data_IF_568891352912
#
_entry.id   IF_568891352912
#
_cell.length_a   1.000
_cell.length_b   1.000
_cell.length_c   1.000
_cell.angle_alpha   90.00
_cell.angle_beta   90.00
_cell.angle_gamma   90.00
#
_symmetry.space_group_name_H-M   'P 1'
#
loop_
_entity.id
_entity.type
_entity.pdbx_description
1 polymer ?
#
# COMPACT_ATOMS: atom_id res chain seq x y z
N UNK A 1 7.25 10.93 24.38
CA UNK A 1 8.49 10.38 24.06
C UNK A 1 8.81 10.47 23.04
N UNK A 2 9.68 11.51 22.09
CA UNK A 2 10.31 11.67 21.23
C UNK A 2 11.19 10.44 20.77
N UNK A 3 10.88 9.91 20.11
CA UNK A 3 11.24 8.61 19.30
C UNK A 3 11.66 9.06 18.04
N UNK A 4 13.21 9.94 18.30
CA UNK A 4 13.64 10.22 17.12
C UNK A 4 14.36 9.20 16.20
N UNK A 5 13.62 9.67 15.09
CA UNK A 5 13.09 9.08 14.40
C UNK A 5 13.06 8.04 12.94
N UNK A 6 14.27 7.30 13.02
CA UNK A 6 14.49 6.54 11.48
C UNK A 6 14.11 5.61 11.71
N UNK A 7 13.49 4.63 12.55
CA UNK A 7 13.20 3.18 13.21
C UNK A 7 11.85 3.22 14.02
N UNK A 8 10.68 2.57 13.13
CA UNK A 8 9.45 2.19 13.87
C UNK A 8 9.60 0.84 14.60
N UNK A 9 9.76 0.67 15.85
CA UNK A 9 9.61 -0.49 16.63
C UNK A 9 8.05 -0.85 15.94
N UNK A 10 8.49 -2.57 15.54
CA UNK A 10 6.97 -2.83 15.33
C UNK A 10 6.11 -2.99 16.45
N UNK A 11 6.47 -3.59 17.42
CA UNK A 11 5.36 -3.92 18.59
C UNK A 11 4.67 -2.37 19.19
N UNK A 12 5.86 -1.34 19.36
CA UNK A 12 5.23 0.42 19.54
C UNK A 12 4.39 0.50 18.83
N UNK A 13 4.50 0.13 17.78
CA UNK A 13 3.39 0.62 16.36
C UNK A 13 1.83 0.03 16.32
N UNK A 14 2.34 -1.49 16.70
CA UNK A 14 1.04 -2.38 16.83
C UNK A 14 0.51 -1.90 18.01
N UNK A 15 0.92 -1.48 19.29
CA UNK A 15 0.28 -1.09 20.49
C UNK A 15 -0.53 0.45 20.02
N UNK A 16 0.46 1.06 19.55
CA UNK A 16 -0.32 2.95 19.14
C UNK A 16 -2.07 2.44 18.21
N UNK A 17 -1.74 1.84 17.42
CA UNK A 17 -3.05 1.76 16.45
C UNK A 17 -3.68 0.66 16.82
N UNK A 18 -3.36 0.05 18.01
CA UNK A 18 -4.89 -0.46 18.81
C UNK A 18 -5.77 0.38 19.92
N UNK A 19 -4.35 1.27 20.49
CA UNK A 19 -5.02 2.15 21.16
C UNK A 19 -5.61 3.32 20.89
N UNK A 20 -5.57 3.83 19.24
CA UNK A 20 -5.89 4.22 18.61
C UNK A 20 -7.56 3.99 17.85
N UNK A 21 -7.43 2.68 17.81
CA UNK A 21 -9.08 1.74 17.11
C UNK A 21 -10.14 2.14 18.35
N UNK A 22 -9.24 1.98 19.86
CA UNK A 22 -10.11 1.51 20.88
C UNK A 22 -10.63 3.09 21.57
N UNK A 23 -9.73 3.79 21.30
CA UNK A 23 -10.64 5.56 21.25
C UNK A 23 -11.59 5.83 20.24
N UNK A 24 -10.56 5.21 19.09
CA UNK A 24 -12.51 5.17 17.87
C UNK A 24 -13.48 4.61 18.23
N UNK A 25 -13.41 3.76 19.60
CA UNK A 25 -14.91 2.88 19.61
C UNK A 25 -15.09 1.47 18.56
N UNK A 26 -13.83 1.37 18.07
CA UNK A 26 -14.12 -0.15 17.24
C UNK A 26 -13.48 -1.10 18.10
N UNK A 27 -14.44 -2.25 17.48
CA UNK A 27 -14.22 -3.22 17.83
C UNK A 27 -13.14 -4.33 16.97
N UNK A 28 -11.81 -4.78 17.75
CA UNK A 28 -11.06 -5.83 17.52
C UNK A 28 -11.50 -6.91 17.75
N UNK A 29 -10.98 -7.53 16.43
CA UNK A 29 -10.62 -9.20 16.49
C UNK A 29 -9.59 -9.67 15.75
N UNK A 30 -8.75 -10.15 17.19
CA UNK A 30 -7.46 -10.43 17.00
C UNK A 30 -7.21 -11.68 16.85
N UNK A 31 -6.13 -12.31 16.11
CA UNK A 31 -6.03 -13.91 15.89
C UNK A 31 -7.07 -14.58 14.95
N UNK A 32 -7.71 -13.93 14.14
CA UNK A 32 -9.04 -13.82 13.46
C UNK A 32 -8.19 -13.89 11.76
N UNK A 33 -8.50 -14.50 10.70
CA UNK A 33 -8.22 -15.03 9.47
C UNK A 33 -9.74 -14.83 8.42
N UNK A 34 -9.85 -13.93 7.47
CA UNK A 34 -10.95 -13.96 6.75
C UNK A 34 -11.12 -15.43 6.22
N UNK A 35 -12.13 -16.06 5.81
CA UNK A 35 -11.67 -17.22 5.42
C UNK A 35 -13.08 -17.49 4.39
N UNK A 36 -13.76 -16.28 4.50
CA UNK A 36 -15.31 -16.43 3.48
C UNK A 36 -15.91 -15.44 3.12
N UNK A 37 -16.71 -15.29 2.27
CA UNK A 37 -17.83 -14.16 2.76
C UNK A 37 -18.98 -14.51 2.45
N UNK A 38 -20.43 -13.84 2.99
CA UNK A 38 -21.60 -14.70 2.33
C UNK A 38 -22.21 -13.39 1.90
N UNK A 39 -22.65 -13.91 0.02
CA UNK A 39 -23.07 -12.46 -0.87
C UNK A 39 -24.82 -13.02 -0.77
N UNK A 40 -25.11 -11.49 -0.78
CA UNK A 40 -26.73 -11.64 -1.77
C UNK A 40 -26.40 -11.03 -2.86
N UNK A 41 -26.54 -11.66 -3.76
CA UNK A 41 -25.57 -10.95 -5.43
C UNK A 41 -24.79 -10.21 -5.82
N UNK A 42 -24.51 -9.25 -6.13
CA UNK A 42 -23.47 -8.52 -6.09
C UNK A 42 -22.62 -7.94 -4.53
N UNK A 43 -23.75 -7.90 -3.44
CA UNK A 43 -23.50 -7.43 -2.12
C UNK A 43 -22.76 -8.58 -1.08
N UNK A 44 -21.67 -8.06 -0.53
CA UNK A 44 -21.46 -9.07 0.92
C UNK A 44 -22.04 -8.72 2.12
N UNK A 45 -22.81 -9.49 2.31
CA UNK A 45 -23.83 -9.34 3.31
C UNK A 45 -23.09 -9.92 4.87
N UNK A 46 -21.85 -10.81 4.71
CA UNK A 46 -20.68 -11.19 5.50
C UNK A 46 -19.78 -11.43 5.60
N UNK A 47 -18.86 -11.58 6.78
CA UNK A 47 -17.78 -12.27 6.59
C UNK A 47 -17.35 -13.09 7.02
N UNK A 48 -16.97 -14.58 6.81
CA UNK A 48 -15.86 -15.38 7.81
C UNK A 48 -14.80 -15.17 8.16
N UNK A 49 -15.24 -15.43 9.69
CA UNK A 49 -13.62 -15.42 10.31
C UNK A 49 -13.04 -16.92 10.74
N UNK A 50 -12.06 -17.28 10.72
CA UNK A 50 -11.55 -18.33 11.75
C UNK A 50 -10.59 -18.12 12.56
N UNK A 51 -11.10 -18.08 13.62
CA UNK A 51 -10.57 -17.80 15.26
C UNK A 51 -10.25 -18.96 16.00
N UNK A 52 -9.52 -18.94 17.19
CA UNK A 52 -8.63 -20.23 18.13
C UNK A 52 -10.09 -20.30 18.47
N UNK A 53 -10.97 -19.50 18.54
CA UNK A 53 -12.82 -20.35 19.19
C UNK A 53 -13.37 -20.78 18.18
N UNK A 54 -12.90 -20.82 17.04
CA UNK A 54 -14.01 -22.06 15.63
C UNK A 54 -14.23 -20.66 15.06
N UNK A 55 -15.07 -21.01 13.82
CA UNK A 55 -16.06 -20.24 12.98
C UNK A 55 -16.78 -19.03 13.87
N UNK A 56 -16.41 -17.83 13.43
CA UNK A 56 -17.40 -16.93 13.63
C UNK A 56 -17.75 -16.00 12.04
N UNK A 57 -19.06 -15.53 12.17
CA UNK A 57 -19.33 -14.71 10.66
C UNK A 57 -20.13 -13.42 11.78
N UNK A 58 -19.68 -12.39 10.84
CA UNK A 58 -19.94 -10.82 11.30
C UNK A 58 -20.82 -10.40 10.21
N UNK A 59 -22.15 -10.12 10.53
CA UNK A 59 -22.49 -9.34 9.30
C UNK A 59 -21.93 -7.83 8.96
N UNK A 60 -22.06 -6.96 7.76
CA UNK A 60 -21.44 -5.85 7.55
C UNK A 60 -22.87 -5.27 6.23
N UNK A 61 -22.34 -3.87 6.68
CA UNK A 61 -23.35 -3.20 5.88
C UNK A 61 -22.26 -2.66 4.41
N UNK A 62 -21.38 -2.28 4.78
CA UNK A 62 -20.18 -2.06 3.63
C UNK A 62 -19.10 -2.90 4.49
N UNK A 63 -17.83 -3.56 3.57
CA UNK A 63 -16.63 -4.23 4.00
C UNK A 63 -15.75 -3.34 3.23
N UNK A 64 -14.44 -3.36 3.99
CA UNK A 64 -12.89 -2.52 3.87
C UNK A 64 -12.21 -4.22 3.62
N UNK A 65 -11.58 -4.34 2.56
CA UNK A 65 -10.53 -5.15 2.25
C UNK A 65 -9.46 -4.59 2.32
N UNK A 66 -8.47 -5.06 3.52
CA UNK A 66 -7.38 -4.55 3.50
C UNK A 66 -6.34 -5.97 3.93
N UNK A 67 -6.86 -6.97 3.33
CA UNK A 67 -6.13 -8.01 3.75
C UNK A 67 -4.98 -8.05 3.24
N UNK A 68 -4.31 -7.48 1.79
CA UNK A 68 -3.44 -7.46 1.14
C UNK A 68 -2.84 -7.96 0.35
N UNK A 69 -3.72 -9.22 0.07
CA UNK A 69 -4.04 -10.05 -0.81
C UNK A 69 -5.25 -10.87 -1.07
N UNK A 70 -6.53 -9.45 -0.87
CA UNK A 70 -7.40 -9.29 -1.52
C UNK A 70 -8.49 -10.60 -1.60
N UNK A 71 -8.38 -10.92 0.00
CA UNK A 71 -8.78 -12.33 0.30
C UNK A 71 -10.05 -12.09 -0.04
N UNK A 72 -10.88 -11.39 0.73
CA UNK A 72 -12.36 -10.90 0.56
C UNK A 72 -12.94 -10.54 -0.94
N UNK A 73 -12.16 -10.09 -1.82
CA UNK A 73 -12.31 -10.16 -3.20
C UNK A 73 -12.43 -10.85 -3.81
N UNK A 74 -11.53 -11.95 -3.57
CA UNK A 74 -11.54 -13.29 -4.60
C UNK A 74 -12.38 -14.06 -3.60
N UNK A 75 -12.61 -14.22 -2.35
CA UNK A 75 -13.84 -14.73 -1.63
C UNK A 75 -15.39 -14.56 -2.47
N UNK A 76 -15.53 -12.97 -2.61
CA UNK A 76 -16.77 -13.00 -3.71
C UNK A 76 -16.83 -12.91 -5.14
N UNK A 77 -15.37 -13.38 -5.46
CA UNK A 77 -16.24 -13.62 -6.61
C UNK A 77 -15.61 -13.15 -7.58
N UNK A 78 -15.29 -11.46 -7.23
CA UNK A 78 -14.90 -10.17 -7.92
C UNK A 78 -13.42 -10.19 -8.47
N UNK A 79 -13.46 -9.81 -9.86
CA UNK A 79 -12.52 -10.16 -10.61
C UNK A 79 -11.03 -9.07 -10.60
N UNK A 80 -10.19 -9.94 -10.40
CA UNK A 80 -8.61 -9.94 -9.54
C UNK A 80 -7.80 -9.79 -11.25
N UNK A 81 -6.64 -9.08 -10.87
CA UNK A 81 -5.93 -9.04 -12.21
C UNK A 81 -3.94 -9.70 -11.44
N UNK A 82 -3.03 -10.03 -11.80
CA UNK A 82 -2.08 -10.52 -11.77
C UNK A 82 -1.00 -9.91 -13.15
N UNK A 83 -0.28 -9.31 -12.68
CA UNK A 83 0.66 -8.60 -13.93
C UNK A 83 2.11 -9.63 -14.09
N UNK A 84 2.29 -10.68 -12.92
CA UNK A 84 3.42 -11.06 -12.61
C UNK A 84 3.28 -12.95 -12.05
N UNK A 85 3.93 -13.75 -12.64
CA UNK A 85 3.44 -14.93 -12.15
C UNK A 85 4.41 -15.34 -10.63
N UNK A 86 5.37 -13.69 -10.17
CA UNK A 86 6.49 -14.21 -9.64
C UNK A 86 6.43 -12.40 -8.32
N UNK A 87 5.99 -13.15 -7.04
CA UNK A 87 6.33 -12.34 -6.02
C UNK A 87 7.08 -12.19 -5.29
N UNK A 88 7.17 -10.67 -4.99
CA UNK A 88 8.53 -10.16 -4.41
C UNK A 88 7.74 -10.62 -2.71
N UNK A 89 9.15 -11.04 -2.16
CA UNK A 89 8.80 -10.74 -0.70
C UNK A 89 9.30 -9.99 0.13
N UNK A 90 9.05 -9.53 1.33
CA UNK A 90 9.99 -8.60 2.23
C UNK A 90 9.45 -9.27 3.25
N UNK A 91 10.52 -9.37 3.99
CA UNK A 91 10.75 -9.94 5.48
C UNK A 91 11.17 -8.70 6.51
N UNK A 92 10.77 -8.73 7.52
CA UNK A 92 11.05 -7.92 8.67
C UNK A 92 11.70 -8.77 9.40
N UNK A 93 13.30 -8.23 9.92
CA UNK A 93 13.78 -8.87 10.90
C UNK A 93 14.04 -7.91 12.31
N UNK A 94 13.77 -8.20 13.50
CA UNK A 94 14.69 -7.24 14.59
C UNK A 94 15.92 -7.88 14.56
N UNK A 95 17.12 -7.17 15.17
CA UNK A 95 18.51 -7.28 15.05
C UNK A 95 18.82 -6.49 16.34
N UNK A 96 18.81 -7.61 17.90
CA UNK A 96 19.81 -6.48 18.64
C UNK A 96 21.71 -6.15 18.18
N UNK A 97 22.09 -4.73 18.39
CA UNK A 97 23.40 -4.44 17.78
C UNK A 97 23.75 -3.98 19.26
N UNK A 98 24.47 -4.43 19.48
CA UNK A 98 25.38 -4.62 20.67
C UNK A 98 26.20 -3.10 20.33
N UNK A 99 26.10 -1.91 21.16
CA UNK A 99 26.79 -0.47 20.98
C UNK A 99 27.41 -0.34 22.22
N UNK A 100 28.21 -0.69 22.38
CA UNK A 100 28.85 -0.69 23.87
C UNK A 100 28.31 -1.58 25.06
N UNK A 101 27.58 -0.85 25.80
CA UNK A 101 26.37 -1.04 26.89
C UNK A 101 24.90 -1.43 26.47
N UNK A 102 24.61 -0.43 25.32
CA UNK A 102 23.52 -0.05 24.94
C UNK A 102 23.26 -1.57 23.75
N UNK A 103 21.63 -2.27 24.49
CA UNK A 103 21.49 -2.70 22.69
C UNK A 103 20.46 -1.74 21.85
N UNK A 104 20.70 -1.98 20.79
CA UNK A 104 19.77 -0.99 19.79
C UNK A 104 18.91 -2.11 19.21
N UNK A 105 17.29 -2.13 19.04
CA UNK A 105 16.90 -2.66 17.95
C UNK A 105 16.74 -1.96 16.66
N UNK A 106 17.68 -2.47 15.57
CA UNK A 106 17.35 -2.04 14.17
C UNK A 106 16.79 -3.28 13.50
N UNK A 107 15.27 -2.79 12.92
CA UNK A 107 14.34 -3.43 12.21
C UNK A 107 14.89 -3.37 10.83
N UNK A 108 15.26 -4.46 10.40
CA UNK A 108 15.99 -4.65 8.69
C UNK A 108 15.08 -5.45 7.80
N UNK A 109 14.84 -4.93 6.75
CA UNK A 109 14.00 -5.43 5.54
C UNK A 109 14.89 -6.25 5.11
N UNK A 110 14.48 -7.54 4.70
CA UNK A 110 15.54 -8.25 3.41
C UNK A 110 14.26 -8.85 2.84
N UNK A 111 14.70 -8.03 1.27
CA UNK A 111 13.92 -8.66 -0.04
C UNK A 111 14.69 -10.32 -0.06
N UNK A 112 13.81 -10.95 -0.43
CA UNK A 112 13.65 -12.27 -1.15
C UNK A 112 12.87 -12.56 -2.10
N UNK A 113 13.22 -13.26 -3.15
CA UNK A 113 12.18 -13.74 -4.28
C UNK A 113 11.57 -15.01 -3.71
N UNK A 114 10.73 -15.35 -4.79
CA UNK A 114 9.85 -16.27 -4.94
C UNK A 114 9.46 -16.46 -6.17
N UNK A 115 9.63 -17.83 -6.55
CA UNK A 115 9.30 -18.03 -8.16
C UNK A 115 7.66 -17.92 -8.27
N UNK A 116 6.96 -18.22 -7.38
CA UNK A 116 5.83 -18.76 -7.31
C UNK A 116 5.03 -17.98 -6.02
N UNK A 117 3.82 -17.38 -6.42
CA UNK A 117 3.12 -16.72 -5.40
C UNK A 117 2.27 -17.31 -4.97
N UNK A 118 2.19 -18.77 -5.20
CA UNK A 118 1.24 -19.78 -4.11
C UNK A 118 1.62 -21.14 -3.66
N UNK A 119 2.94 -21.43 -3.74
CA UNK A 119 3.84 -22.46 -3.41
C UNK A 119 4.15 -22.31 -1.53
N UNK A 120 3.36 -22.59 -0.88
CA UNK A 120 3.38 -22.60 0.77
C UNK A 120 4.74 -23.40 1.18
N UNK A 121 5.22 -24.12 0.42
CA UNK A 121 6.44 -24.96 0.74
C UNK A 121 7.60 -23.92 0.01
N UNK A 122 7.35 -23.63 -0.60
CA UNK A 122 8.72 -22.69 -1.18
C UNK A 122 8.98 -21.22 -0.05
N UNK A 123 7.00 -20.91 0.10
CA UNK A 123 7.34 -19.94 1.09
C UNK A 123 8.06 -20.58 2.77
N UNK A 124 7.21 -21.46 3.15
CA UNK A 124 7.73 -21.54 4.35
C UNK A 124 9.98 -21.87 4.30
N UNK A 125 10.14 -22.59 3.58
CA UNK A 125 11.48 -22.51 2.98
C UNK A 125 12.21 -21.03 3.23
N UNK A 126 11.35 -20.58 2.71
CA UNK A 126 11.79 -18.86 2.42
C UNK A 126 11.81 -18.22 3.80
N UNK A 127 10.84 -18.53 4.85
CA UNK A 127 10.50 -18.12 6.09
C UNK A 127 12.28 -18.90 7.00
N UNK A 128 12.47 -19.87 6.64
CA UNK A 128 13.39 -20.58 7.66
C UNK A 128 14.85 -19.95 7.30
N UNK A 129 15.03 -19.42 5.90
CA UNK A 129 15.95 -18.88 5.22
C UNK A 129 16.41 -17.37 5.97
N UNK A 130 15.34 -16.60 5.82
CA UNK A 130 15.12 -15.38 6.10
C UNK A 130 16.00 -15.46 7.72
N UNK A 131 15.42 -16.31 8.39
CA UNK A 131 15.75 -16.95 9.89
C UNK A 131 17.43 -17.24 10.34
N UNK A 132 18.17 -17.81 9.35
CA UNK A 132 19.26 -17.86 8.79
C UNK A 132 20.19 -16.55 8.19
N UNK A 133 21.56 -16.61 9.12
CA UNK A 133 22.41 -15.00 8.04
C UNK A 133 22.95 -16.19 6.78
N UNK A 134 22.77 -15.43 6.07
CA UNK A 134 23.53 -15.65 4.84
C UNK A 134 25.03 -15.48 4.99
N UNK A 135 25.91 -16.63 4.57
CA UNK A 135 27.22 -17.02 4.92
C UNK A 135 27.80 -14.82 3.99
N UNK A 136 27.51 -14.51 3.71
CA UNK A 136 28.46 -13.39 3.61
C UNK A 136 28.18 -12.16 4.15
N UNK A 137 27.06 -12.54 4.96
CA UNK A 137 26.63 -11.54 5.92
C UNK A 137 26.66 -11.81 7.73
N UNK A 138 27.40 -13.39 7.86
CA UNK A 138 28.15 -13.68 8.90
C UNK A 138 29.67 -13.12 9.12
N UNK A 139 29.99 -12.84 8.54
CA UNK A 139 31.31 -11.93 8.39
C UNK A 139 31.14 -10.65 8.72
N UNK A 140 30.47 -10.10 7.95
CA UNK A 140 29.95 -8.28 7.87
C UNK A 140 29.38 -8.45 8.96
N UNK A 141 29.02 -9.31 10.24
CA UNK A 141 28.29 -8.51 11.56
C UNK A 141 28.38 -9.92 12.30
N UNK A 142 29.78 -10.05 12.04
CA UNK A 142 30.17 -11.40 13.30
C UNK A 142 29.84 -11.12 14.54
N UNK A 143 30.12 -11.00 15.78
CA UNK A 143 29.33 -11.05 17.11
C UNK A 143 28.75 -10.58 17.91
N UNK A 144 28.27 -9.03 17.61
CA UNK A 144 27.63 -8.33 17.70
C UNK A 144 26.22 -7.91 17.71
N UNK A 145 25.80 -8.42 16.29
CA UNK A 145 24.15 -8.59 15.69
C UNK A 145 23.66 -9.20 15.65
N UNK A 146 22.58 -9.96 17.09
CA UNK A 146 21.91 -10.85 16.84
C UNK A 146 20.38 -10.58 16.30
N UNK A 147 20.03 -11.64 15.59
CA UNK A 147 18.58 -11.68 14.96
C UNK A 147 17.83 -11.98 16.25
N UNK A 148 17.26 -11.11 16.60
CA UNK A 148 16.22 -11.26 18.23
C UNK A 148 14.73 -11.86 18.03
N UNK A 149 14.06 -11.29 16.41
CA UNK A 149 12.87 -11.06 16.35
C UNK A 149 12.92 -11.17 14.45
N UNK A 150 11.97 -12.71 13.87
CA UNK A 150 11.67 -12.65 12.63
C UNK A 150 10.00 -12.39 12.83
N UNK A 151 9.67 -11.45 11.22
CA UNK A 151 8.24 -11.22 11.23
C UNK A 151 8.00 -12.48 10.85
N UNK A 152 6.85 -13.00 11.44
CA UNK A 152 5.65 -13.88 11.81
C UNK A 152 4.92 -14.17 9.93
N UNK A 153 5.03 -13.22 9.76
CA UNK A 153 3.75 -13.29 8.23
C UNK A 153 4.86 -12.48 7.38
N UNK A 154 5.12 -13.08 5.84
CA UNK A 154 5.69 -12.79 4.81
C UNK A 154 4.94 -11.10 4.38
N UNK A 155 5.90 -9.89 3.67
CA UNK A 155 5.40 -9.17 3.39
C UNK A 155 5.20 -9.24 1.75
N UNK A 156 4.18 -10.01 0.94
CA UNK A 156 4.08 -9.80 -0.57
C UNK A 156 4.54 -8.34 -0.98
N UNK A 157 4.88 -7.80 -1.86
CA UNK A 157 5.00 -6.28 -2.27
C UNK A 157 4.29 -6.91 -3.92
N UNK A 158 3.89 -7.52 -4.26
CA UNK A 158 3.23 -8.09 -5.68
C UNK A 158 2.14 -8.62 -5.13
N UNK A 159 1.13 -8.06 -5.02
CA UNK A 159 -0.30 -8.60 -4.83
C UNK A 159 -0.77 -8.39 -6.29
N UNK A 160 -2.06 -9.58 -6.12
CA UNK A 160 -3.59 -9.40 -7.01
C UNK A 160 -3.56 -8.20 -6.71
N UNK A 161 -4.25 -7.85 -7.83
CA UNK A 161 -4.49 -6.28 -7.34
C UNK A 161 -6.21 -6.32 -8.19
N UNK A 162 -7.24 -5.98 -7.68
CA UNK A 162 -8.57 -5.67 -8.34
C UNK A 162 -8.62 -5.32 -9.87
N UNK A 163 -9.66 -5.53 -10.60
CA UNK A 163 -10.18 -4.69 -11.62
C UNK A 163 -11.34 -3.56 -11.06
N UNK A 164 -10.94 -2.63 -10.67
CA UNK A 164 -11.67 -1.65 -10.48
C UNK A 164 -12.87 -0.44 -11.29
N UNK A 165 -13.59 0.12 -10.82
CA UNK A 165 -14.19 0.72 -11.52
C UNK A 165 -13.52 1.83 -12.49
N UNK A 166 -12.11 1.95 -11.91
CA UNK A 166 -11.40 3.11 -12.33
C UNK A 166 -10.16 2.28 -12.16
N UNK A 167 -9.24 2.29 -13.83
CA UNK A 167 -8.03 1.76 -13.52
C UNK A 167 -7.02 2.98 -13.60
N UNK A 168 -5.79 3.37 -13.10
CA UNK A 168 -4.48 4.33 -13.40
C UNK A 168 -3.49 3.32 -13.88
N UNK A 169 -3.27 3.45 -15.47
CA UNK A 169 -2.11 2.31 -15.75
C UNK A 169 -1.03 3.87 -16.57
N UNK A 170 0.24 3.26 -16.65
CA UNK A 170 1.20 4.69 -16.46
C UNK A 170 0.92 5.34 -17.45
N UNK A 171 0.77 4.80 -19.37
CA UNK A 171 0.65 5.89 -19.72
C UNK A 171 0.18 6.35 -20.02
N UNK A 172 -1.76 6.87 -19.99
CA UNK A 172 -2.34 7.77 -20.05
C UNK A 172 -1.86 8.13 -18.60
N UNK A 173 -1.34 8.47 -17.21
CA UNK A 173 -1.04 8.79 -16.19
C UNK A 173 0.22 10.16 -16.49
N UNK A 174 1.38 9.35 -17.47
CA UNK A 174 2.34 10.37 -18.48
C UNK A 174 1.72 10.96 -19.14
N UNK A 175 0.46 11.11 -20.01
CA UNK A 175 -0.30 11.72 -20.73
C UNK A 175 -0.97 12.89 -20.03
N UNK A 176 -1.30 13.02 -18.60
CA UNK A 176 -2.11 13.44 -17.76
C UNK A 176 -3.70 13.31 -18.20
N UNK A 177 -3.96 11.87 -18.74
CA UNK A 177 -4.79 11.51 -18.86
C UNK A 177 -5.64 10.76 -17.97
N UNK A 178 -5.85 11.46 -16.47
CA UNK A 178 -6.09 10.50 -15.54
C UNK A 178 -7.86 11.25 -14.95
N UNK A 179 -8.43 11.11 -14.07
CA UNK A 179 -9.36 11.44 -13.31
C UNK A 179 -8.74 12.88 -12.42
N UNK A 180 -9.77 13.65 -12.38
CA UNK A 180 -9.67 14.65 -11.85
C UNK A 180 -10.20 15.01 -10.40
N UNK A 181 -10.86 13.84 -9.97
CA UNK A 181 -11.41 13.97 -8.63
C UNK A 181 -11.15 12.45 -8.06
N UNK A 182 -9.18 13.10 -7.01
CA UNK A 182 -8.75 12.12 -6.65
C UNK A 182 -9.06 12.51 -5.37
N UNK A 183 -9.28 11.04 -4.27
CA UNK A 183 -9.46 11.66 -2.53
C UNK A 183 -8.35 11.38 -1.96
N UNK A 184 -6.82 11.33 -2.57
CA UNK A 184 -5.56 12.24 -1.86
C UNK A 184 -4.79 11.70 -3.00
N UNK A 185 -3.30 12.50 -3.45
CA UNK A 185 -2.25 11.94 -3.90
C UNK A 185 -1.37 11.51 -2.73
N UNK A 186 -1.04 10.20 -3.62
CA UNK A 186 -0.14 9.45 -3.19
C UNK A 186 1.19 10.00 -3.46
N UNK A 187 2.59 9.89 -2.80
CA UNK A 187 3.80 10.78 -3.27
C UNK A 187 4.95 9.76 -2.56
N UNK A 188 5.85 9.18 -3.23
CA UNK A 188 6.83 8.36 -2.76
C UNK A 188 7.88 8.32 -4.41
N UNK A 189 9.28 8.19 -3.96
CA UNK A 189 10.05 7.52 -4.88
C UNK A 189 9.17 6.40 -5.89
N UNK A 190 9.89 5.67 -6.50
CA UNK A 190 9.90 4.50 -6.84
C UNK A 190 10.35 3.57 -6.09
N UNK A 191 10.04 2.69 -5.54
CA UNK A 191 10.53 1.90 -4.73
C UNK A 191 10.32 0.37 -5.20
N UNK A 192 11.22 -0.01 -5.86
CA UNK A 192 11.08 -1.30 -6.78
C UNK A 192 12.43 -2.12 -5.23
N UNK A 193 12.49 -2.21 -4.45
CA UNK A 193 13.78 -2.83 -3.71
C UNK A 193 13.24 -4.34 -3.91
N UNK A 194 14.49 -5.24 -4.60
CA UNK A 194 14.59 -6.64 -4.92
C UNK A 194 13.80 -6.83 -6.29
N UNK A 195 13.64 -6.52 -7.20
CA UNK A 195 12.93 -6.34 -8.31
C UNK A 195 14.15 -6.70 -9.24
N UNK A 196 14.11 -7.77 -10.24
CA UNK A 196 14.88 -7.96 -10.77
C UNK A 196 13.96 -7.70 -12.71
N UNK A 197 15.55 -6.42 -13.04
CA UNK A 197 14.83 -6.27 -14.10
C UNK A 197 14.52 -7.45 -15.34
N UNK A 198 15.29 -8.83 -15.31
CA UNK A 198 14.48 -9.48 -16.47
C UNK A 198 13.01 -9.90 -16.07
N UNK A 199 12.13 -9.86 -14.62
CA UNK A 199 10.91 -10.26 -14.32
C UNK A 199 9.84 -9.55 -14.63
N UNK A 200 10.20 -7.86 -14.73
CA UNK A 200 9.10 -6.82 -14.72
C UNK A 200 9.19 -6.61 -16.48
N UNK A 201 7.81 -5.71 -16.47
CA UNK A 201 7.60 -5.39 -17.84
C UNK A 201 8.41 -4.98 -18.63
N UNK A 202 8.39 -4.59 -20.32
CA UNK A 202 9.58 -3.47 -20.87
C UNK A 202 8.82 -2.13 -20.24
N UNK A 203 7.44 -1.57 -20.22
CA UNK A 203 7.21 -0.70 -19.55
C UNK A 203 7.61 -0.13 -18.41
N UNK A 204 7.82 -0.72 -17.30
CA UNK A 204 8.30 -0.61 -16.19
C UNK A 204 9.77 -1.04 -16.21
N UNK A 205 10.56 -1.42 -16.70
CA UNK A 205 12.31 -1.27 -17.19
C UNK A 205 12.39 -0.01 -17.85
N UNK A 206 11.69 0.78 -19.06
CA UNK A 206 11.83 1.83 -19.10
C UNK A 206 11.62 2.81 -18.48
N UNK A 207 10.75 3.22 -17.53
CA UNK A 207 9.79 3.91 -16.03
C UNK A 207 11.21 3.88 -15.08
N UNK A 208 11.48 2.62 -14.52
CA UNK A 208 12.46 3.02 -13.75
C UNK A 208 14.24 3.45 -14.49
N UNK A 209 14.86 3.39 -15.51
CA UNK A 209 15.65 4.16 -15.98
C UNK A 209 15.36 5.48 -16.29
N UNK A 210 14.07 5.73 -16.38
CA UNK A 210 13.65 6.95 -16.98
C UNK A 210 14.01 7.56 -15.40
N UNK A 211 13.46 7.17 -14.65
CA UNK A 211 13.17 7.96 -12.83
C UNK A 211 14.55 7.64 -12.34
N UNK A 212 15.44 7.22 -12.83
CA UNK A 212 16.77 7.10 -12.42
C UNK A 212 16.92 6.16 -11.15
N UNK A 213 16.00 5.06 -11.01
CA UNK A 213 15.32 4.14 -10.42
C UNK A 213 15.50 4.82 -8.52
N UNK A 214 14.61 5.68 -8.45
CA UNK A 214 14.52 6.24 -7.11
C UNK A 214 14.65 8.19 -7.10
N UNK A 215 15.41 8.70 -8.39
CA UNK A 215 15.89 9.62 -7.96
C UNK A 215 14.38 10.82 -7.34
N UNK A 216 13.41 10.45 -8.42
CA UNK A 216 11.89 11.14 -8.22
C UNK A 216 11.43 10.71 -7.75
N UNK A 217 10.44 11.64 -6.81
CA UNK A 217 9.12 11.41 -6.13
C UNK A 217 7.69 11.76 -7.15
N UNK A 218 6.83 10.89 -7.28
CA UNK A 218 6.11 10.83 -7.87
C UNK A 218 5.00 11.18 -7.25
N UNK A 219 3.93 11.87 -7.27
CA UNK A 219 2.22 12.10 -7.26
C UNK A 219 1.14 11.22 -7.70
N UNK A 220 1.35 10.42 -7.41
CA UNK A 220 -0.43 9.35 -7.94
C UNK A 220 -1.39 9.83 -7.41
N UNK A 221 -2.52 10.07 -8.44
CA UNK A 221 -3.69 10.42 -7.49
C UNK A 221 -4.29 9.62 -7.78
N UNK A 222 -5.16 8.86 -6.09
CA UNK A 222 -6.01 7.61 -5.95
C UNK A 222 -7.29 8.30 -5.91
N UNK A 223 -8.52 7.53 -6.35
CA UNK A 223 -9.58 7.76 -6.73
C UNK A 223 -10.64 6.96 -6.04
N UNK A 224 -11.60 7.16 -5.89
CA UNK A 224 -12.50 6.19 -5.54
C UNK A 224 -12.68 4.63 -6.20
N UNK A 225 -12.92 4.76 -7.98
CA UNK A 225 -12.65 3.98 -8.54
C UNK A 225 -11.85 3.05 -8.74
N UNK A 226 -10.62 3.25 -7.94
CA UNK A 226 -9.51 2.20 -8.19
C UNK A 226 -9.50 1.81 -6.72
N UNK A 227 -10.41 1.64 -6.10
CA UNK A 227 -10.55 1.26 -4.82
C UNK A 227 -11.90 0.62 -4.66
N UNK A 228 -13.03 0.23 -5.47
CA UNK A 228 -14.13 -0.01 -5.71
C UNK A 228 -13.89 -1.03 -6.61
N UNK A 229 -13.93 -2.49 -6.39
CA UNK A 229 -14.03 -3.72 -7.54
C UNK A 229 -15.05 -3.62 -8.30
N UNK A 230 -14.72 -3.55 -9.39
CA UNK A 230 -15.81 -3.70 -10.81
C UNK A 230 -17.07 -4.37 -10.47
N UNK A 231 -18.36 -4.44 -10.21
CA UNK A 231 -19.45 -5.35 -9.98
C UNK A 231 -19.73 -5.49 -8.29
N UNK A 232 -18.84 -4.58 -7.43
CA UNK A 232 -19.58 -4.72 -6.02
C UNK A 232 -20.41 -3.47 -6.19
N UNK A 233 -20.89 -3.57 -4.76
CA UNK A 233 -21.75 -2.55 -4.30
C UNK A 233 -21.28 -2.13 -2.98
N UNK A 234 -20.62 -2.61 -1.97
CA UNK A 234 -20.27 -2.69 -1.01
C UNK A 234 -19.05 -2.52 -0.49
N UNK A 235 -18.20 -3.42 -1.23
CA UNK A 235 -16.60 -3.33 -1.21
C UNK A 235 -15.86 -2.41 -1.62
N UNK A 236 -14.57 -2.10 -0.79
CA UNK A 236 -14.08 -1.43 -0.92
C UNK A 236 -12.83 -1.97 -0.39
N UNK A 237 -11.67 -1.65 -1.85
CA UNK A 237 -10.08 -2.25 -1.42
C UNK A 237 -9.13 -1.07 -0.31
N UNK A 238 -8.89 -1.02 0.40
CA UNK A 238 -7.87 -0.04 1.19
C UNK A 238 -6.44 -0.87 1.12
N UNK A 239 -5.55 -0.97 0.63
CA UNK A 239 -4.44 -1.90 1.10
C UNK A 239 -3.90 -1.84 -1.20
N UNK A 240 -2.01 -2.21 -1.25
CA UNK A 240 -2.13 -2.30 -2.00
C UNK A 240 -2.42 -2.80 -3.05
N UNK A 241 -3.40 -3.30 -3.38
CA UNK A 241 -4.02 -4.22 -4.07
C UNK A 241 -4.97 -3.70 -5.26
N UNK A 242 -5.17 -2.14 -4.69
CA UNK A 242 -6.32 -0.95 -5.50
C UNK A 242 -5.85 -1.09 -7.16
N UNK A 243 -6.59 -0.65 -7.70
CA UNK A 243 -6.36 -0.59 -9.30
C UNK A 243 -5.56 0.27 -10.17
N UNK A 244 -4.61 -0.31 -9.84
CA UNK A 244 -3.25 0.67 -10.69
C UNK A 244 -2.39 -0.26 -11.28
N UNK A 245 -1.60 -0.05 -12.50
CA UNK A 245 -0.97 -0.53 -12.92
C UNK A 245 0.40 -0.50 -12.36
N UNK A 246 1.35 -1.70 -12.61
CA UNK A 246 2.47 -2.24 -11.49
C UNK A 246 3.06 -1.45 -11.67
N UNK A 247 3.90 -0.46 -12.59
CA UNK A 247 4.44 0.82 -12.61
C UNK A 247 4.42 1.70 -11.69
N UNK A 248 3.26 2.13 -11.33
CA UNK A 248 2.96 3.01 -10.40
C UNK A 248 2.49 2.58 -9.16
N UNK A 249 2.33 1.27 -8.77
CA UNK A 249 2.79 0.57 -7.28
C UNK A 249 3.47 1.02 -6.46
N UNK A 250 4.72 0.86 -6.64
CA UNK A 250 5.77 1.18 -5.79
C UNK A 250 5.71 3.11 -5.61
N UNK A 251 5.20 3.95 -6.11
CA UNK A 251 4.67 5.47 -5.48
C UNK A 251 3.62 4.93 -4.58
N UNK A 252 2.69 4.20 -4.47
CA UNK A 252 1.72 3.98 -3.43
C UNK A 252 1.32 3.49 -2.34
N UNK A 253 2.47 2.28 -2.47
CA UNK A 253 2.42 1.29 -0.89
C UNK A 253 3.21 1.97 -0.15
N UNK A 254 3.64 3.41 0.52
CA UNK A 254 3.87 3.34 1.43
C UNK A 254 3.27 3.60 2.39
N UNK A 255 4.01 3.28 3.75
CA UNK A 255 3.25 3.26 4.99
C UNK A 255 2.01 4.26 5.25
N UNK A 256 2.61 5.78 5.05
CA UNK A 256 1.56 7.39 4.93
C UNK A 256 0.63 6.98 3.94
N UNK A 257 0.96 6.71 2.73
CA UNK A 257 -0.04 6.52 1.40
C UNK A 257 -1.09 5.26 2.14
N UNK A 258 -0.43 4.20 2.75
CA UNK A 258 -1.59 3.45 2.99
C UNK A 258 -2.57 3.96 4.44
N UNK A 259 -2.33 4.57 5.34
CA UNK A 259 -2.81 4.91 6.07
C UNK A 259 -3.67 6.42 5.62
N UNK A 260 -3.95 7.12 4.53
CA UNK A 260 -4.37 8.05 3.80
C UNK A 260 -5.61 6.98 3.12
N UNK A 261 -5.19 6.13 2.13
CA UNK A 261 -6.31 5.05 1.58
C UNK A 261 -6.40 5.15 2.54
N UNK A 262 -6.95 3.95 3.96
CA UNK A 262 -7.91 4.08 4.92
C UNK A 262 -8.35 4.64 5.12
N UNK A 263 -7.67 6.12 5.38
CA UNK A 263 -8.86 6.92 6.15
C UNK A 263 -10.15 7.71 4.46
N UNK A 264 -9.23 7.78 3.12
CA UNK A 264 -10.52 8.03 2.74
C UNK A 264 -11.69 6.30 2.34
N UNK A 265 -10.86 5.33 2.18
CA UNK A 265 -12.19 4.53 2.68
C UNK A 265 -12.94 4.60 3.40
N UNK A 266 -12.51 4.83 4.67
CA UNK A 266 -13.42 4.82 5.46
C UNK A 266 -15.04 6.09 5.42
N UNK A 267 -13.87 7.02 4.78
CA UNK A 267 -15.32 8.15 4.60
C UNK A 267 -16.05 7.87 3.38
N UNK A 268 -15.40 7.35 2.73
CA UNK A 268 -16.02 6.87 1.67
C UNK A 268 -17.02 5.70 1.63
N UNK A 269 -16.81 4.68 2.86
CA UNK A 269 -18.09 3.92 3.35
C UNK A 269 -19.03 4.95 4.59
N UNK A 270 -18.36 5.85 5.24
CA UNK A 270 -19.59 6.67 5.94
C UNK A 270 -20.59 7.16 5.48
N UNK A 271 -19.78 8.23 3.64
CA UNK A 271 -21.06 8.88 2.95
C UNK A 271 -22.33 7.60 2.48
N UNK A 272 -21.30 6.10 2.08
CA UNK A 272 -22.65 5.36 1.93
C UNK A 272 -23.56 4.95 2.92
N UNK A 273 -22.94 4.47 4.06
CA UNK A 273 -23.90 4.52 4.72
C UNK A 273 -25.02 5.42 5.39
N UNK A 274 -24.38 6.23 5.43
CA UNK A 274 -25.24 7.58 5.68
C UNK A 274 -26.41 7.93 4.53
N UNK A 275 -25.81 7.56 3.12
CA UNK A 275 -26.72 8.51 2.51
C UNK A 275 -27.71 6.74 1.93
N UNK A 276 -27.57 5.71 2.73
CA UNK A 276 -27.59 4.88 1.96
C UNK A 276 -28.15 4.20 0.87
N UNK A 277 -26.62 4.37 0.37
CA UNK A 277 -26.28 4.21 -1.16
C UNK A 277 -25.67 2.73 -1.25
N UNK A 278 -25.42 2.59 -2.23
CA UNK A 278 -24.08 1.25 -2.82
C UNK A 278 -23.21 2.32 -2.87
N UNK A 279 -21.83 1.98 -2.47
CA UNK A 279 -20.25 2.54 -3.19
C UNK A 279 -20.53 3.29 -3.83
N UNK A 280 -20.42 2.95 -5.15
CA UNK A 280 -20.07 3.43 -6.40
C UNK A 280 -20.99 4.29 -6.58
N UNK A 281 -22.33 4.68 -5.86
CA UNK A 281 -23.15 5.41 -5.91
C UNK A 281 -23.03 7.09 -5.28
N UNK A 282 -22.31 6.85 -4.27
CA UNK A 282 -21.66 7.88 -3.50
C UNK A 282 -21.55 9.09 -4.38
N UNK A 283 -21.89 10.31 -3.63
CA UNK A 283 -21.39 11.93 -4.34
C UNK A 283 -19.88 12.13 -4.29
N UNK A 284 -18.73 11.67 -4.71
CA UNK A 284 -17.43 11.58 -4.38
C UNK A 284 -17.06 13.28 -4.52
N UNK A 285 -17.45 14.19 -4.68
CA UNK A 285 -17.74 15.59 -4.94
C UNK A 285 -18.05 15.75 -2.99
N UNK A 286 -18.79 15.20 -2.37
CA UNK A 286 -18.79 15.38 -1.12
C UNK A 286 -17.82 15.06 -0.23
N UNK A 287 -17.62 13.35 -0.84
CA UNK A 287 -16.91 13.15 0.10
C UNK A 287 -15.21 13.77 0.15
N UNK A 288 -15.18 14.37 -1.36
CA UNK A 288 -13.83 15.54 -1.26
C UNK A 288 -14.01 16.90 -0.52
N UNK A 289 -14.93 17.47 -0.65
CA UNK A 289 -15.04 18.67 0.11
C UNK A 289 -14.50 17.69 2.02
N UNK A 290 -15.16 16.94 2.54
CA UNK A 290 -14.94 16.13 3.70
C UNK A 290 -13.09 15.97 4.14
N UNK A 291 -12.78 15.63 2.57
CA UNK A 291 -11.25 14.90 3.07
C UNK A 291 -10.28 16.30 2.82
N UNK A 292 -11.10 16.99 2.61
CA UNK A 292 -10.13 18.95 2.17
C UNK A 292 -10.25 18.79 3.84
N UNK A 293 -11.25 19.04 4.37
CA UNK A 293 -11.52 19.53 5.55
C UNK A 293 -10.56 19.04 7.00
N UNK A 294 -10.90 17.47 6.40
CA UNK A 294 -9.85 16.98 7.43
C UNK A 294 -8.02 16.96 7.07
N UNK A 295 -8.48 17.73 6.23
CA UNK A 295 -6.66 17.77 5.40
C UNK A 295 -5.99 16.43 5.03
N UNK A 296 -6.79 15.66 4.41
CA UNK A 296 -6.35 14.45 3.78
C UNK A 296 -6.22 14.83 2.01
N UNK A 297 -7.22 15.94 1.65
CA UNK A 297 -7.00 16.26 0.32
C UNK A 297 -6.43 17.75 0.24
N UNK A 298 -5.37 17.80 -0.19
CA UNK A 298 -4.69 18.81 -0.70
C UNK A 298 -5.31 20.06 -2.08
N UNK A 299 -5.55 20.95 -2.00
CA UNK A 299 -5.57 21.79 -3.38
C UNK A 299 -4.35 21.72 -3.76
N UNK A 300 -4.12 21.96 -4.87
CA UNK A 300 -3.21 21.58 -5.75
C UNK A 300 -2.04 23.05 -5.31
N UNK A 301 -2.27 24.16 -4.73
CA UNK A 301 -1.70 25.15 -4.71
C UNK A 301 -1.00 24.86 -3.59
N UNK A 302 -1.58 24.15 -2.08
CA UNK A 302 -1.13 24.24 -1.23
C UNK A 302 -0.22 22.76 -0.57
N UNK A 303 -0.54 21.77 -1.76
CA UNK A 303 1.14 20.97 -1.67
C UNK A 303 2.04 21.30 -0.82
N UNK A 304 2.61 20.95 -0.22
CA UNK A 304 3.88 20.77 0.42
C UNK A 304 4.34 19.86 0.61
N UNK A 305 5.52 19.42 -0.42
CA UNK A 305 6.07 18.25 0.23
C UNK A 305 7.53 18.30 0.23
N UNK A 306 8.22 17.95 1.65
CA UNK A 306 8.94 18.35 1.38
C UNK A 306 9.93 16.44 1.94
N UNK A 307 10.81 16.22 0.84
CA UNK A 307 11.33 15.08 0.94
C UNK A 307 12.54 15.27 1.65
N UNK A 308 12.73 14.91 3.14
CA UNK A 308 14.15 14.53 3.68
C UNK A 308 15.11 15.79 3.80
N UNK A 309 14.41 17.37 3.70
CA UNK A 309 15.17 18.22 3.83
C UNK A 309 15.69 18.86 2.51
N UNK A 310 15.80 18.05 1.17
CA UNK A 310 16.57 18.13 0.37
C UNK A 310 16.09 18.79 -0.60
N UNK A 311 14.82 19.00 -1.50
CA UNK A 311 14.29 19.64 -2.56
C UNK A 311 12.45 20.07 -1.92
N UNK A 312 12.31 20.99 -2.90
CA UNK A 312 10.74 21.63 -2.58
C UNK A 312 10.13 20.74 -3.83
N UNK A 313 9.91 19.38 -3.25
CA UNK A 313 8.37 19.03 -4.56
C UNK A 313 7.44 20.09 -4.91
N UNK A 314 7.03 20.80 -4.17
CA UNK A 314 5.70 21.38 -4.18
C UNK A 314 5.27 21.24 -5.75
N UNK A 315 5.93 21.67 -6.93
CA UNK A 315 5.73 21.47 -8.23
C UNK A 315 5.60 20.25 -9.03
N UNK A 316 5.63 19.08 -8.57
CA UNK A 316 5.67 18.14 -8.86
C UNK A 316 5.04 17.39 -8.02
N UNK A 317 4.12 17.19 -6.71
CA UNK A 317 3.23 16.88 -6.11
C UNK A 317 1.99 16.16 -6.72
N UNK A 318 1.61 17.24 -7.61
CA UNK A 318 0.41 16.25 -8.14
C UNK A 318 0.85 15.80 -9.78
N UNK A 319 -0.08 15.23 -10.28
CA UNK A 319 0.10 14.77 -11.64
C UNK A 319 0.37 16.30 -12.49
N UNK A 320 0.79 16.22 -13.70
CA UNK A 320 0.99 17.58 -14.51
C UNK A 320 1.02 17.01 -15.99
N UNK A 321 0.84 17.73 -16.67
CA UNK A 321 0.66 17.89 -18.12
C UNK A 321 2.23 18.30 -18.26
N UNK A 322 2.43 17.89 -19.67
CA UNK A 322 3.40 18.54 -20.27
C UNK A 322 3.90 19.93 -20.47
N UNK A 323 2.67 20.55 -20.38
CA UNK A 323 2.54 21.97 -20.69
C UNK A 323 2.68 22.99 -19.22
N UNK A 324 2.36 21.99 -18.03
CA UNK A 324 2.35 21.95 -16.89
C UNK A 324 3.61 21.86 -16.28
N UNK A 325 4.31 21.10 -16.53
CA UNK A 325 5.73 21.14 -16.29
C UNK A 325 7.15 22.20 -17.23
N UNK A 326 6.72 22.38 -18.27
CA UNK A 326 7.18 22.94 -18.55
C UNK A 326 6.94 24.68 -18.54
N UNK A 327 5.86 24.60 -17.78
CA UNK A 327 5.61 26.26 -17.14
C UNK A 327 6.32 26.29 -15.76
N UNK A 328 6.95 25.55 -15.28
CA UNK A 328 7.47 25.26 -13.70
C UNK A 328 9.49 26.18 -13.98
N UNK A 329 8.92 27.55 -13.49
CA UNK A 329 10.26 27.68 -13.28
C UNK A 329 11.32 27.36 -12.79
N UNK A 330 12.32 27.42 -13.27
CA UNK A 330 14.00 25.98 -13.00
C UNK A 330 13.92 25.05 -13.59
N UNK A 331 12.81 24.65 -14.39
CA UNK A 331 12.88 23.71 -15.53
C UNK A 331 13.35 23.67 -16.26
N UNK A 332 14.78 22.88 -16.62
CA UNK A 332 15.90 23.28 -17.57
C UNK A 332 15.44 22.67 -18.85
N UNK A 333 14.80 21.81 -18.98
CA UNK A 333 14.24 21.42 -20.43
C UNK A 333 13.12 20.29 -20.04
N UNK A 334 12.06 19.88 -20.92
CA UNK A 334 10.99 19.22 -21.07
C UNK A 334 11.40 18.79 -22.50
N UNK A 335 11.37 17.41 -22.79
CA UNK A 335 11.40 17.24 -24.30
C UNK A 335 9.71 16.26 -24.12
N UNK A 336 9.52 15.87 -25.42
CA UNK A 336 8.24 15.24 -25.48
C UNK A 336 9.43 13.95 -26.56
N UNK A 337 9.29 12.71 -25.76
CA UNK A 337 10.39 11.46 -26.60
C UNK A 337 9.35 10.58 -27.13
#
# INVERSE_FOLDING_TARGET
AELGSRFIHGAAKAYVLEDEARKAGCRLLLNASVTGVFMEDDRIIGVECFTSSGRICIAAKIVIDSTGDQIVVRSAGFPTRTESDSARMNFTRTRAEIVGCLVRNAPTSCGQRTSELRDDFTLSERLVEVGSKPPFLRDRYASENRTIIVGEIPGYRDAERIVGLETLELIPYLRGEFSKAPLFYAFAPIDHVGGDLNSVSFGQKFWWLGCKMRSFGIAVPVTAGMMIPAGSRNLIVADKGISVDDALTGCLRMKKDMQRLGEAAGRLACFAIKENRPVPEVDISAVRRALCEDGLLYERASIICKLNGFMDWTPFCAPKTLDELRAIEGMISVRTI
#
